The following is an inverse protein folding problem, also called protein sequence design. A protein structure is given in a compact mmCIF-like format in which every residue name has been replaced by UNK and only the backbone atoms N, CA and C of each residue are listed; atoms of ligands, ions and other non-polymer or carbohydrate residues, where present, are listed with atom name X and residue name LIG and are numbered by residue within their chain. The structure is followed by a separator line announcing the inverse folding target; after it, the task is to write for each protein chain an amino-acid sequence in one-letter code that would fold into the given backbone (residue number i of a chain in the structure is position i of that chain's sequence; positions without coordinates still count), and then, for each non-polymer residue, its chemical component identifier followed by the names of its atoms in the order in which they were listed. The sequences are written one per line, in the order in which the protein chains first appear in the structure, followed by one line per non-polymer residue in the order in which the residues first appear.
data_IF_581085690665
#
_entry.id   IF_581085690665
#
_cell.length_a   1.000
_cell.length_b   1.000
_cell.length_c   1.000
_cell.angle_alpha   90.00
_cell.angle_beta   90.00
_cell.angle_gamma   90.00
#
_symmetry.space_group_name_H-M   'P 1'
#
loop_
_entity.id
_entity.type
_entity.pdbx_description
1 polymer ?
#
# COMPACT_ATOMS: atom_id res chain seq x y z
N UNK A 1 -14.24 -5.89 3.30
CA UNK A 1 -12.76 -6.43 3.06
C UNK A 1 -11.85 -6.46 4.10
N UNK A 2 -10.12 -6.72 3.88
CA UNK A 2 -9.44 -6.70 5.30
C UNK A 2 -8.29 -6.07 4.79
N UNK A 3 -7.42 -5.15 5.25
CA UNK A 3 -6.72 -4.52 5.03
C UNK A 3 -5.06 -5.90 5.38
N UNK A 4 -4.78 -5.47 4.28
CA UNK A 4 -3.42 -6.34 3.84
C UNK A 4 -2.29 -5.89 5.10
N UNK A 5 -1.16 -6.94 5.43
CA UNK A 5 0.23 -6.03 6.20
C UNK A 5 1.10 -7.02 5.54
N UNK A 6 1.99 -6.01 4.11
CA UNK A 6 3.07 -6.34 3.28
C UNK A 6 4.11 -6.90 4.16
N UNK A 7 4.81 -8.18 3.75
CA UNK A 7 6.10 -8.25 4.14
C UNK A 7 7.11 -7.09 3.95
N UNK A 8 8.37 -7.22 4.67
CA UNK A 8 9.36 -5.69 4.67
C UNK A 8 10.21 -6.59 3.51
N UNK A 9 10.18 -7.39 3.31
CA UNK A 9 11.60 -7.82 2.61
C UNK A 9 10.96 -8.36 1.25
N UNK A 10 9.60 -8.66 1.16
CA UNK A 10 8.85 -8.95 -0.06
C UNK A 10 7.68 -8.46 -0.10
N UNK A 11 7.56 -7.02 -0.19
CA UNK A 11 6.48 -6.63 -0.44
C UNK A 11 5.54 -7.20 -1.76
N UNK A 12 4.17 -7.68 -1.07
CA UNK A 12 3.07 -7.89 -2.74
C UNK A 12 1.91 -7.09 -2.35
N UNK A 13 1.69 -6.32 -3.50
CA UNK A 13 0.60 -5.83 -3.47
C UNK A 13 -0.57 -6.07 -4.10
N UNK A 14 -1.59 -6.17 -3.26
CA UNK A 14 -3.04 -7.03 -3.58
C UNK A 14 -3.52 -6.30 -4.24
N UNK A 15 -4.63 -6.89 -5.03
CA UNK A 15 -5.42 -6.20 -6.62
C UNK A 15 -5.76 -4.23 -6.22
N UNK A 16 -5.82 -3.72 -6.53
CA UNK A 16 -6.17 -2.32 -6.33
C UNK A 16 -7.86 -2.47 -5.69
N UNK A 17 -8.68 -3.35 -6.55
CA UNK A 17 -10.41 -3.23 -6.13
C UNK A 17 -10.14 -3.85 -4.83
N UNK A 18 -9.43 -4.08 -4.23
CA UNK A 18 -9.97 -4.71 -2.80
C UNK A 18 -9.04 -3.21 -2.10
N UNK A 19 -9.23 -2.16 -2.11
CA UNK A 19 -9.09 -0.80 -1.62
C UNK A 19 -10.47 -1.04 -0.35
N UNK A 20 -10.23 -0.14 0.60
CA UNK A 20 -11.19 -0.04 1.69
C UNK A 20 -12.50 1.19 1.18
N UNK A 21 -13.37 1.08 1.21
CA UNK A 21 -14.37 1.84 0.90
C UNK A 21 -14.26 2.86 2.19
N UNK A 22 -14.09 2.78 3.25
CA UNK A 22 -13.65 3.38 4.43
C UNK A 22 -12.55 3.39 5.02
N UNK A 23 -11.70 3.72 5.86
CA UNK A 23 -11.13 5.22 4.98
C UNK A 23 -10.91 4.55 3.24
N UNK A 24 -11.14 5.46 2.38
CA UNK A 24 -11.41 5.29 1.25
C UNK A 24 -10.14 5.33 0.13
N UNK A 25 -9.75 4.12 -0.37
CA UNK A 25 -8.51 3.91 -1.06
C UNK A 25 -7.75 3.20 -0.43
N UNK A 26 -7.98 2.94 1.01
CA UNK A 26 -6.46 2.30 1.59
C UNK A 26 -6.44 0.99 1.00
N UNK A 27 -5.82 0.18 0.85
CA UNK A 27 -5.19 -0.85 -0.37
C UNK A 27 -4.80 -1.78 1.40
N UNK A 28 -3.00 -1.30 1.35
CA UNK A 28 -2.18 -2.14 2.37
C UNK A 28 -1.36 -1.50 3.59
N UNK A 29 -0.54 -2.09 4.60
CA UNK A 29 0.11 -1.51 5.30
C UNK A 29 1.40 -2.27 5.43
N UNK A 30 2.50 -1.40 5.49
CA UNK A 30 4.18 -2.15 6.20
C UNK A 30 4.50 -2.20 4.59
N UNK A 31 5.41 -3.13 4.19
CA UNK A 31 6.16 -3.45 2.83
C UNK A 31 6.94 -2.45 3.35
N UNK A 32 8.26 -1.91 2.18
CA UNK A 32 9.30 -1.00 2.47
C UNK A 32 8.96 0.08 1.21
N UNK A 33 9.61 1.06 1.53
CA UNK A 33 9.83 2.02 0.18
C UNK A 33 11.33 2.27 -0.55
N UNK A 34 11.88 1.05 -1.26
CA UNK A 34 12.54 0.86 -1.96
C UNK A 34 11.96 1.29 -3.43
N UNK A 35 13.32 1.53 -4.30
CA UNK A 35 12.91 1.80 -5.68
C UNK A 35 12.14 1.16 -6.42
N UNK A 36 12.32 -0.24 -6.12
CA UNK A 36 11.33 -1.50 -6.94
C UNK A 36 9.82 -1.78 -6.46
N UNK A 37 10.12 -1.28 -5.01
CA UNK A 37 8.50 -1.48 -4.46
C UNK A 37 7.46 -0.38 -5.27
N UNK A 38 8.38 1.19 -4.93
CA UNK A 38 7.66 2.03 -5.52
C UNK A 38 7.26 2.34 -7.03
N UNK A 39 8.26 2.01 -7.80
CA UNK A 39 7.79 1.29 -9.40
C UNK A 39 6.94 0.24 -9.48
N UNK A 40 6.75 -0.30 -8.89
CA UNK A 40 5.58 -1.44 -8.79
C UNK A 40 4.44 -0.97 -8.16
N UNK A 41 4.49 -0.39 -6.96
CA UNK A 41 3.11 0.51 -6.91
C UNK A 41 2.59 1.85 -7.79
N UNK A 42 3.61 2.48 -8.42
CA UNK A 42 3.00 3.64 -9.25
C UNK A 42 2.39 3.06 -10.49
N UNK A 43 2.93 1.79 -10.71
CA UNK A 43 2.90 0.97 -11.96
C UNK A 43 0.84 0.73 -11.98
N UNK A 44 0.56 0.53 -10.53
CA UNK A 44 -0.94 -0.15 -10.78
C UNK A 44 -1.34 0.87 -10.02
N UNK A 45 -1.18 2.12 -9.88
CA UNK A 45 -2.12 3.74 -9.29
C UNK A 45 -2.26 3.51 -7.65
N UNK A 46 -1.19 2.79 -7.17
CA UNK A 46 -0.59 2.78 -5.75
C UNK A 46 -0.12 3.95 -5.05
N UNK A 47 -0.22 4.73 -4.27
CA UNK A 47 0.59 5.40 -3.67
C UNK A 47 0.66 5.28 -1.96
N UNK A 48 1.88 5.73 -2.03
CA UNK A 48 2.43 5.74 0.14
C UNK A 48 1.77 6.52 0.43
N UNK A 49 0.78 6.92 0.96
CA UNK A 49 0.88 8.12 1.84
C UNK A 49 0.70 8.24 3.50
N UNK A 50 1.32 7.84 4.70
CA UNK A 50 1.40 7.71 5.78
C UNK A 50 2.18 9.56 6.59
N UNK A 51 1.75 9.27 7.87
CA UNK A 51 2.10 10.89 8.78
C UNK A 51 3.81 9.98 9.00
N UNK A 52 4.21 10.60 10.24
CA UNK A 52 5.91 10.33 10.62
C UNK A 52 5.73 9.24 11.68
N UNK A 53 4.40 9.02 12.64
CA UNK A 53 4.22 8.02 13.59
C UNK A 53 3.77 6.49 12.61
N UNK A 54 3.29 6.87 11.97
CA UNK A 54 2.24 5.81 10.96
C UNK A 54 3.36 4.56 10.35
N UNK A 55 2.47 4.19 10.38
CA UNK A 55 3.58 2.41 9.33
C UNK A 55 3.31 3.08 7.93
N UNK A 56 3.85 2.72 7.42
CA UNK A 56 3.69 2.78 5.74
C UNK A 56 2.52 2.38 5.15
N UNK A 57 1.53 3.16 4.62
CA UNK A 57 0.10 3.09 4.10
C UNK A 57 0.13 3.58 2.91
N UNK A 58 -0.67 2.44 2.11
CA UNK A 58 -0.41 2.27 0.71
C UNK A 58 -1.83 2.55 -0.07
N UNK A 59 -2.28 3.36 -0.85
CA UNK A 59 -3.22 3.93 -1.26
C UNK A 59 -3.54 3.81 -2.57
N UNK A 60 -4.90 3.42 -2.80
CA UNK A 60 -5.62 2.95 -4.34
C UNK A 60 -6.90 4.25 -4.67
N UNK A 61 -6.96 5.16 -4.82
CA UNK A 61 -8.33 6.18 -4.98
C UNK A 61 -9.04 5.72 -6.08
#
# INVERSE_FOLDING_TARGET
MKLVLMDQDHPEFPSPDNALDDPDGLLAVGGNLSPDTLLTAYSQGIFPWFQDDDPILWWNP
#
